data_IF_692280880756
#
_entry.id   IF_692280880756
#
_cell.length_a   1.000
_cell.length_b   1.000
_cell.length_c   1.000
_cell.angle_alpha   90.00
_cell.angle_beta   90.00
_cell.angle_gamma   90.00
#
_symmetry.space_group_name_H-M   'P 1'
#
loop_
_entity.id
_entity.type
_entity.pdbx_description
1 polymer ?
#
# COMPACT_ATOMS: atom_id res chain seq x y z
N UNK A 1 1.55 63.66 -7.72
CA UNK A 1 1.46 62.83 -9.11
C UNK A 1 1.70 61.48 -8.92
N UNK A 2 0.35 60.84 -8.86
CA UNK A 2 0.56 59.26 -8.10
C UNK A 2 0.52 58.42 -9.09
N UNK A 3 0.57 57.43 -9.26
CA UNK A 3 0.02 56.45 -10.25
C UNK A 3 -1.39 55.45 -9.74
N UNK A 4 -2.05 55.62 -10.08
CA UNK A 4 -3.18 54.37 -9.98
C UNK A 4 -3.29 53.15 -9.79
N UNK A 5 -3.77 52.59 -8.69
CA UNK A 5 -3.79 51.21 -8.20
C UNK A 5 -4.19 50.22 -9.54
N UNK A 6 -4.11 49.10 -9.64
CA UNK A 6 -5.02 48.34 -10.79
C UNK A 6 -6.50 47.31 -10.10
N UNK A 7 -7.06 47.66 -10.52
CA UNK A 7 -8.60 47.39 -11.10
C UNK A 7 -8.36 45.63 -10.36
N UNK A 8 -9.47 45.60 -9.41
CA UNK A 8 -9.97 44.28 -9.25
C UNK A 8 -11.04 43.48 -10.01
N UNK A 9 -11.10 42.48 -10.90
CA UNK A 9 -11.55 42.18 -12.06
C UNK A 9 -12.03 40.57 -11.58
N UNK A 10 -12.77 40.25 -11.51
CA UNK A 10 -12.49 38.67 -12.11
C UNK A 10 -13.88 37.74 -11.02
N UNK A 11 -14.72 38.19 -9.92
CA UNK A 11 -16.16 37.30 -9.86
C UNK A 11 -17.20 37.40 -10.85
N UNK A 12 -17.39 36.24 -11.57
CA UNK A 12 -18.32 35.69 -11.66
C UNK A 12 -18.49 34.55 -12.78
N UNK A 13 -19.14 33.49 -12.67
CA UNK A 13 -20.07 32.56 -13.49
C UNK A 13 -18.96 31.72 -14.49
N UNK A 14 -18.98 30.43 -14.56
CA UNK A 14 -20.18 29.47 -14.76
C UNK A 14 -20.06 28.23 -13.92
N UNK A 15 -20.90 27.56 -13.35
CA UNK A 15 -21.39 26.76 -13.16
C UNK A 15 -22.49 25.84 -13.58
N UNK A 16 -22.31 25.12 -14.80
CA UNK A 16 -22.84 24.33 -15.57
C UNK A 16 -21.87 22.98 -16.55
N UNK A 17 -22.14 21.84 -16.15
CA UNK A 17 -23.46 21.36 -16.38
C UNK A 17 -22.88 19.67 -15.81
N UNK A 18 -24.15 18.81 -15.74
CA UNK A 18 -24.42 17.73 -15.92
C UNK A 18 -23.40 16.56 -15.65
N UNK A 19 -23.99 15.95 -14.27
CA UNK A 19 -23.58 14.95 -13.72
C UNK A 19 -23.99 13.48 -14.44
N UNK A 20 -23.71 12.42 -15.13
CA UNK A 20 -24.44 11.09 -15.28
C UNK A 20 -25.26 10.54 -14.58
N UNK A 21 -26.34 10.48 -14.44
CA UNK A 21 -27.24 9.77 -14.41
C UNK A 21 -26.41 8.33 -13.97
N UNK A 22 -26.89 7.88 -12.10
CA UNK A 22 -26.49 6.92 -11.50
C UNK A 22 -28.12 6.29 -11.59
N UNK A 23 -27.65 5.11 -12.23
CA UNK A 23 -28.50 4.29 -11.79
C UNK A 23 -29.12 3.81 -10.38
N UNK A 24 -30.17 3.76 -9.95
CA UNK A 24 -31.19 3.62 -9.33
C UNK A 24 -31.20 2.31 -9.22
N UNK A 25 -29.96 1.56 -8.27
CA UNK A 25 -30.18 -0.39 -7.92
C UNK A 25 -31.85 0.18 -7.40
N UNK A 26 -32.92 -0.79 -7.66
CA UNK A 26 -34.04 -0.94 -7.00
C UNK A 26 -33.44 -1.43 -5.65
N UNK A 27 -34.09 -1.29 -4.43
CA UNK A 27 -34.38 -1.62 -2.99
C UNK A 27 -34.85 -3.07 -3.10
N UNK A 28 -33.97 -3.62 -2.78
CA UNK A 28 -34.74 -5.20 -2.92
C UNK A 28 -35.25 -5.53 -1.26
N UNK A 29 -36.58 -5.58 -1.24
CA UNK A 29 -36.91 -5.47 0.00
C UNK A 29 -36.86 -7.21 0.57
N UNK A 30 -35.44 -7.24 1.41
CA UNK A 30 -35.71 -8.38 2.21
C UNK A 30 -36.93 -8.76 2.90
N UNK A 31 -37.74 -9.68 2.40
CA UNK A 31 -38.77 -10.65 2.88
C UNK A 31 -38.33 -11.20 3.92
N UNK A 32 -38.64 -11.09 5.15
CA UNK A 32 -38.69 -11.03 6.81
C UNK A 32 -39.69 -12.61 6.65
N UNK A 33 -38.78 -13.83 6.07
CA UNK A 33 -39.39 -15.26 6.75
C UNK A 33 -39.03 -15.61 8.33
N UNK A 34 -40.20 -15.80 9.28
CA UNK A 34 -39.41 -16.68 9.82
C UNK A 34 -38.74 -17.89 10.60
N UNK A 35 -37.72 -17.78 11.16
CA UNK A 35 -36.69 -19.36 11.46
C UNK A 35 -37.77 -20.32 11.39
N UNK A 36 -37.30 -21.47 10.78
CA UNK A 36 -38.37 -22.53 10.99
C UNK A 36 -37.28 -23.75 12.41
N UNK A 37 -38.95 -23.85 13.27
CA UNK A 37 -38.55 -24.39 14.54
C UNK A 37 -38.27 -26.04 14.10
N UNK A 38 -37.19 -26.36 14.61
CA UNK A 38 -36.90 -28.12 15.19
C UNK A 38 -37.63 -28.92 13.66
N UNK A 39 -36.15 -29.42 13.10
CA UNK A 39 -35.98 -30.93 12.45
C UNK A 39 -35.18 -31.40 12.92
N UNK A 40 -35.62 -32.70 13.50
CA UNK A 40 -35.13 -34.14 14.44
C UNK A 40 -34.14 -34.50 13.39
N UNK A 41 -32.29 -34.71 13.92
CA UNK A 41 -31.36 -35.43 13.40
C UNK A 41 -31.92 -36.66 12.29
N UNK A 42 -31.69 -36.91 11.01
CA UNK A 42 -31.78 -38.11 10.36
C UNK A 42 -30.56 -39.12 10.49
N UNK A 43 -30.46 -40.10 10.99
CA UNK A 43 -29.37 -40.85 11.12
C UNK A 43 -28.98 -41.67 9.56
N UNK A 44 -29.11 -41.09 8.64
CA UNK A 44 -28.65 -41.42 7.39
C UNK A 44 -27.80 -41.25 5.96
N UNK A 45 -26.35 -40.92 6.79
CA UNK A 45 -25.52 -40.60 5.47
C UNK A 45 -24.20 -41.08 5.61
N UNK A 46 -24.11 -42.45 5.56
CA UNK A 46 -23.10 -43.46 5.52
C UNK A 46 -22.94 -43.74 4.12
N UNK A 47 -22.28 -43.00 2.70
CA UNK A 47 -22.35 -43.29 1.95
C UNK A 47 -22.13 -42.87 0.23
N UNK A 48 -21.99 -41.90 -0.05
CA UNK A 48 -21.73 -40.77 -1.04
C UNK A 48 -20.65 -39.67 -0.66
N UNK A 49 -19.86 -39.91 -0.77
CA UNK A 49 -18.71 -38.94 -1.15
C UNK A 49 -18.23 -38.48 -2.15
N UNK A 50 -18.57 -39.91 -3.34
CA UNK A 50 -17.83 -39.46 -4.65
C UNK A 50 -18.25 -38.73 -5.54
N UNK A 51 -18.90 -37.80 -5.75
CA UNK A 51 -19.64 -36.90 -6.46
C UNK A 51 -19.30 -35.65 -6.15
N UNK A 52 -18.25 -35.26 -5.43
CA UNK A 52 -17.63 -33.92 -4.77
C UNK A 52 -16.80 -33.84 -6.06
N UNK A 53 -17.33 -33.56 -7.50
CA UNK A 53 -16.88 -33.26 -8.48
C UNK A 53 -15.77 -32.05 -8.22
N UNK A 54 -14.55 -31.83 -7.97
CA UNK A 54 -14.12 -30.71 -8.18
C UNK A 54 -14.87 -29.53 -9.09
N UNK A 55 -15.21 -28.83 -8.28
CA UNK A 55 -15.60 -27.24 -8.69
C UNK A 55 -14.97 -27.06 -9.97
N UNK A 56 -13.49 -26.88 -9.25
CA UNK A 56 -12.06 -26.11 -10.26
C UNK A 56 -12.30 -26.91 -10.92
N UNK A 57 -12.23 -28.57 -11.41
CA UNK A 57 -12.09 -29.04 -12.31
C UNK A 57 -13.31 -28.80 -13.44
N UNK A 58 -14.55 -28.40 -13.05
CA UNK A 58 -15.16 -28.33 -14.29
C UNK A 58 -15.55 -26.45 -15.10
N UNK A 59 -14.56 -25.61 -13.93
CA UNK A 59 -14.23 -24.19 -14.34
C UNK A 59 -12.41 -24.58 -14.99
N UNK A 60 -12.12 -25.48 -15.00
CA UNK A 60 -10.24 -26.07 -16.12
C UNK A 60 -10.79 -26.33 -17.22
N UNK A 61 -12.06 -27.46 -17.15
CA UNK A 61 -12.45 -28.03 -18.66
C UNK A 61 -13.53 -27.33 -19.48
N UNK A 62 -14.23 -26.20 -18.77
CA UNK A 62 -15.24 -25.11 -19.34
C UNK A 62 -14.61 -24.54 -20.43
N UNK A 63 -15.31 -24.72 -21.76
CA UNK A 63 -14.65 -23.60 -22.67
C UNK A 63 -15.19 -22.23 -22.46
N UNK A 64 -14.85 -21.01 -22.94
CA UNK A 64 -14.86 -19.64 -22.92
C UNK A 64 -16.14 -19.69 -23.00
N UNK A 65 -17.05 -19.92 -24.14
CA UNK A 65 -18.41 -20.24 -24.37
C UNK A 65 -19.45 -20.49 -23.62
N UNK A 66 -18.74 -22.07 -23.10
CA UNK A 66 -20.01 -22.41 -21.72
C UNK A 66 -19.91 -21.59 -20.55
N UNK A 67 -18.30 -20.90 -20.55
CA UNK A 67 -18.78 -19.96 -18.86
C UNK A 67 -19.39 -18.44 -19.23
N UNK A 68 -19.39 -17.78 -20.34
CA UNK A 68 -20.23 -16.89 -20.93
C UNK A 68 -21.88 -16.93 -20.25
N UNK A 69 -22.51 -18.47 -21.44
CA UNK A 69 -23.46 -19.02 -21.06
C UNK A 69 -23.96 -19.04 -19.92
N UNK A 70 -22.93 -19.77 -18.78
CA UNK A 70 -23.21 -20.23 -17.19
C UNK A 70 -23.45 -18.59 -16.78
N UNK A 71 -23.23 -17.69 -17.26
CA UNK A 71 -23.11 -16.47 -16.85
C UNK A 71 -22.14 -15.95 -15.55
N UNK A 72 -21.17 -15.94 -15.73
CA UNK A 72 -19.60 -16.28 -15.21
C UNK A 72 -19.30 -14.81 -14.97
N UNK A 73 -20.00 -14.06 -14.06
CA UNK A 73 -19.10 -12.63 -13.93
C UNK A 73 -17.90 -12.71 -14.11
N UNK A 74 -17.33 -13.35 -13.11
CA UNK A 74 -15.27 -13.20 -13.10
C UNK A 74 -14.82 -13.51 -14.55
N UNK A 75 -15.03 -14.26 -15.05
CA UNK A 75 -15.17 -14.63 -16.98
C UNK A 75 -15.40 -13.36 -17.62
N UNK A 76 -16.92 -13.46 -17.34
CA UNK A 76 -17.09 -12.00 -18.34
C UNK A 76 -16.33 -10.35 -18.28
N UNK A 77 -16.22 -10.22 -16.90
CA UNK A 77 -15.38 -9.02 -16.78
C UNK A 77 -13.95 -9.31 -17.74
N UNK A 78 -13.04 -10.52 -17.41
CA UNK A 78 -12.11 -10.48 -17.95
C UNK A 78 -11.93 -10.16 -19.81
N UNK A 79 -13.39 -11.48 -20.17
CA UNK A 79 -13.61 -10.71 -21.53
C UNK A 79 -13.88 -9.70 -22.33
N UNK A 80 -14.52 -8.50 -21.39
CA UNK A 80 -14.51 -7.38 -21.45
C UNK A 80 -12.92 -6.48 -21.45
N UNK A 81 -12.38 -6.94 -20.13
CA UNK A 81 -11.07 -6.10 -20.21
C UNK A 81 -10.50 -6.63 -21.24
N UNK A 82 -9.99 -8.05 -21.83
CA UNK A 82 -9.29 -8.45 -23.03
C UNK A 82 -9.97 -7.49 -24.65
N UNK A 83 -11.21 -7.20 -24.77
CA UNK A 83 -11.99 -6.95 -25.59
C UNK A 83 -10.94 -5.29 -26.01
N UNK A 84 -11.42 -4.84 -24.64
CA UNK A 84 -10.74 -2.96 -24.51
C UNK A 84 -9.43 -3.14 -24.69
N UNK A 85 -8.02 -4.10 -24.40
CA UNK A 85 -7.03 -4.27 -25.07
C UNK A 85 -6.71 -4.02 -26.53
N UNK A 86 -7.60 -4.51 -26.94
CA UNK A 86 -7.42 -5.35 -28.13
C UNK A 86 -7.96 -4.14 -29.31
N UNK A 87 -8.85 -3.13 -28.87
CA UNK A 87 -9.25 -2.20 -29.42
C UNK A 87 -8.46 -0.91 -29.50
N UNK A 88 -7.85 -0.97 -27.77
CA UNK A 88 -6.82 0.32 -27.67
C UNK A 88 -5.73 -0.04 -29.05
N UNK A 89 -5.19 -1.36 -28.84
CA UNK A 89 -3.97 -2.00 -29.54
C UNK A 89 -4.17 -2.02 -31.21
N UNK A 90 -5.21 -1.92 -31.76
CA UNK A 90 -5.61 -1.51 -33.08
C UNK A 90 -5.61 -0.37 -33.28
N UNK A 91 -6.19 0.42 -32.34
CA UNK A 91 -5.98 2.37 -32.91
C UNK A 91 -4.57 2.81 -32.85
N UNK A 92 -4.05 2.20 -31.65
CA UNK A 92 -2.69 2.34 -32.24
C UNK A 92 -1.87 2.17 -33.03
N UNK A 93 -1.66 1.18 -33.61
CA UNK A 93 -1.52 0.53 -35.31
C UNK A 93 -2.33 1.09 -36.37
N UNK A 94 -3.06 1.76 -36.12
CA UNK A 94 -3.22 3.35 -37.23
C UNK A 94 -3.14 3.94 -36.84
N UNK A 95 -2.41 4.57 -35.82
CA UNK A 95 -2.13 6.09 -35.26
C UNK A 95 -0.38 6.25 -35.57
N UNK A 96 0.03 4.89 -36.21
CA UNK A 96 1.52 4.70 -36.89
C UNK A 96 1.47 5.14 -38.12
N UNK A 97 1.71 6.66 -38.61
CA UNK A 97 1.68 6.73 -39.56
C UNK A 97 2.35 5.69 -40.80
N UNK A 98 2.04 5.38 -41.54
CA UNK A 98 2.59 4.27 -42.65
C UNK A 98 3.16 5.26 -43.43
N UNK A 99 5.00 4.65 -43.35
CA UNK A 99 5.59 5.89 -44.40
C UNK A 99 5.03 5.75 -45.90
N UNK A 100 4.30 6.36 -46.68
CA UNK A 100 3.96 6.55 -47.65
C UNK A 100 5.12 6.45 -48.55
N UNK A 101 5.58 5.78 -49.38
CA UNK A 101 6.55 5.33 -50.22
C UNK A 101 5.88 5.95 -51.67
N UNK A 102 6.41 7.86 -51.04
CA UNK A 102 6.51 8.65 -52.10
C UNK A 102 7.87 8.47 -52.45
N UNK A 103 8.02 8.27 -53.11
CA UNK A 103 9.32 8.11 -54.28
C UNK A 103 8.89 9.50 -55.35
N UNK A 104 8.94 10.52 -54.66
CA UNK A 104 9.22 11.84 -56.19
C UNK A 104 9.32 12.83 -55.58
N UNK A 105 9.90 13.57 -55.79
CA UNK A 105 10.10 14.76 -56.27
C UNK A 105 10.26 15.67 -55.15
N UNK A 106 11.70 16.09 -54.80
CA UNK A 106 12.42 17.18 -54.64
C UNK A 106 12.44 18.37 -54.92
N UNK A 107 11.36 19.43 -54.03
CA UNK A 107 11.37 20.67 -54.64
C UNK A 107 11.88 21.90 -52.72
N UNK A 108 12.98 21.87 -52.71
CA UNK A 108 13.21 23.32 -51.57
C UNK A 108 12.36 24.53 -51.82
N UNK A 109 11.80 24.63 -50.87
CA UNK A 109 11.89 26.10 -50.11
C UNK A 109 10.86 26.45 -49.16
N UNK A 110 11.56 26.87 -47.99
CA UNK A 110 10.52 28.03 -47.39
C UNK A 110 9.77 28.11 -46.02
N UNK A 111 10.43 28.15 -44.56
CA UNK A 111 10.17 29.29 -43.62
C UNK A 111 8.72 29.86 -43.91
N UNK A 112 7.94 29.00 -42.66
CA UNK A 112 7.01 29.96 -42.23
C UNK A 112 6.99 29.89 -40.35
N UNK A 113 7.41 30.87 -39.78
CA UNK A 113 7.23 31.01 -38.20
C UNK A 113 5.82 30.64 -37.36
N UNK A 114 5.62 29.88 -36.36
CA UNK A 114 4.82 29.62 -35.97
C UNK A 114 4.86 29.57 -34.20
N UNK A 115 4.61 30.52 -33.55
CA UNK A 115 5.05 30.96 -31.98
C UNK A 115 4.10 29.63 -31.52
N UNK A 116 4.33 28.95 -31.03
CA UNK A 116 3.14 27.94 -30.48
C UNK A 116 3.53 27.87 -28.89
N UNK A 117 2.84 28.91 -28.43
CA UNK A 117 2.22 28.43 -27.03
C UNK A 117 2.61 27.07 -25.87
N UNK A 118 3.94 27.26 -25.39
CA UNK A 118 3.96 25.69 -25.15
C UNK A 118 3.22 25.72 -23.40
N UNK A 119 2.85 24.54 -23.83
CA UNK A 119 2.24 24.15 -22.10
C UNK A 119 2.89 24.31 -20.91
N UNK A 120 2.52 25.07 -19.87
CA UNK A 120 2.44 25.35 -18.80
C UNK A 120 3.90 24.00 -18.28
N UNK A 121 5.02 24.50 -17.61
CA UNK A 121 6.30 24.45 -16.90
C UNK A 121 5.28 22.92 -15.96
N UNK A 122 5.64 21.74 -16.74
CA UNK A 122 5.73 20.30 -16.01
C UNK A 122 7.32 20.61 -15.03
N UNK A 123 6.78 20.06 -13.69
CA UNK A 123 7.60 20.28 -12.36
C UNK A 123 9.23 19.06 -13.39
N UNK A 124 9.91 19.82 -13.19
CA UNK A 124 11.45 18.87 -13.40
C UNK A 124 11.44 17.14 -13.23
N UNK A 125 11.41 16.75 -14.13
CA UNK A 125 11.20 15.18 -13.58
C UNK A 125 12.45 14.51 -13.36
N UNK A 126 12.71 14.36 -12.01
CA UNK A 126 13.95 13.39 -11.31
C UNK A 126 14.26 12.37 -12.24
N UNK A 127 15.45 12.51 -12.51
CA UNK A 127 16.06 11.47 -13.80
C UNK A 127 15.58 9.75 -12.98
N UNK A 128 15.58 8.93 -13.94
CA UNK A 128 14.80 7.98 -13.73
C UNK A 128 16.13 6.77 -13.13
N UNK A 129 17.15 7.17 -13.07
CA UNK A 129 18.23 6.69 -12.54
C UNK A 129 18.87 6.76 -10.89
N UNK A 130 20.29 6.49 -10.28
CA UNK A 130 20.43 6.58 -9.35
C UNK A 130 21.10 7.85 -9.52
N UNK A 131 20.19 8.75 -8.32
CA UNK A 131 20.68 9.65 -8.14
C UNK A 131 22.51 10.02 -7.70
N UNK A 132 23.08 10.99 -7.87
CA UNK A 132 24.51 11.23 -8.07
C UNK A 132 24.49 11.46 -6.57
N UNK A 133 24.75 11.30 -5.58
CA UNK A 133 25.67 12.31 -4.19
C UNK A 133 26.00 13.24 -4.61
N UNK A 134 27.14 13.61 -5.44
CA UNK A 134 27.63 14.98 -6.11
C UNK A 134 26.46 16.38 -5.82
N UNK A 135 25.38 16.15 -6.23
CA UNK A 135 24.63 16.93 -6.85
C UNK A 135 23.37 17.31 -5.46
N UNK A 136 23.42 16.44 -4.29
CA UNK A 136 22.61 16.41 -3.24
C UNK A 136 23.51 16.89 -1.82
N UNK A 137 24.62 17.82 -2.22
CA UNK A 137 25.66 17.58 -0.67
C UNK A 137 24.72 18.09 0.50
N UNK A 138 23.58 18.47 0.62
CA UNK A 138 23.16 18.63 1.53
C UNK A 138 22.51 17.52 2.32
N UNK A 139 22.17 16.18 1.67
CA UNK A 139 21.84 15.24 2.79
C UNK A 139 22.48 14.38 3.15
N UNK A 140 21.76 14.42 4.42
CA UNK A 140 23.35 14.02 5.79
C UNK A 140 23.53 12.52 5.95
N UNK A 141 22.49 11.58 5.58
CA UNK A 141 22.82 10.17 5.22
C UNK A 141 22.34 9.66 4.42
N UNK A 142 23.45 9.36 3.07
CA UNK A 142 23.26 9.36 1.97
C UNK A 142 23.04 7.74 2.02
N UNK A 143 24.03 6.63 2.91
CA UNK A 143 24.34 5.74 3.16
C UNK A 143 24.16 4.97 4.48
N UNK A 144 23.45 3.81 4.43
CA UNK A 144 22.76 2.87 5.43
C UNK A 144 24.11 3.27 7.06
N UNK A 145 24.80 3.40 6.68
CA UNK A 145 26.35 3.21 7.60
C UNK A 145 26.39 4.56 8.23
N UNK A 146 26.20 5.58 7.52
CA UNK A 146 26.69 6.46 7.76
C UNK A 146 25.15 7.30 8.92
N UNK A 147 24.01 6.58 8.41
CA UNK A 147 22.86 6.96 9.30
C UNK A 147 22.58 5.96 10.66
N UNK A 148 23.37 4.86 11.01
CA UNK A 148 23.43 4.15 11.62
C UNK A 148 24.92 4.39 12.69
N UNK A 149 26.02 5.47 11.96
CA UNK A 149 27.16 5.74 12.76
C UNK A 149 26.51 7.02 13.53
N UNK A 150 25.60 7.45 13.30
CA UNK A 150 25.33 8.70 13.80
C UNK A 150 23.88 8.70 14.98
N UNK A 151 23.62 7.09 14.61
CA UNK A 151 22.33 6.64 15.56
C UNK A 151 23.01 5.05 15.60
N UNK A 152 23.86 5.77 16.86
CA UNK A 152 24.47 3.90 17.50
C UNK A 152 23.02 3.47 18.08
N UNK A 153 22.28 2.45 18.22
CA UNK A 153 21.26 2.00 18.77
C UNK A 153 22.15 1.69 20.37
N UNK A 154 21.45 3.09 20.68
CA UNK A 154 21.15 3.09 22.38
C UNK A 154 20.52 2.21 22.65
N UNK A 155 21.22 1.35 23.34
CA UNK A 155 20.40 -0.27 24.29
C UNK A 155 19.32 1.06 25.35
N UNK A 156 17.93 1.38 24.64
CA UNK A 156 17.11 2.42 25.31
C UNK A 156 16.80 1.02 26.50
N UNK A 157 16.92 0.09 26.63
CA UNK A 157 16.42 -0.48 27.54
C UNK A 157 17.53 -0.14 28.77
N UNK A 158 18.50 0.10 28.77
CA UNK A 158 18.71 1.02 30.01
C UNK A 158 18.27 2.15 30.50
N UNK A 159 17.02 2.12 31.24
CA UNK A 159 16.34 3.11 31.48
C UNK A 159 17.37 3.83 32.90
N UNK A 160 17.61 5.12 32.31
CA UNK A 160 18.65 5.54 33.43
C UNK A 160 17.15 6.24 34.57
N UNK A 161 17.46 5.89 35.33
CA UNK A 161 16.80 5.62 37.00
C UNK A 161 16.82 7.35 37.01
N UNK A 162 15.81 8.31 36.36
CA UNK A 162 15.42 9.79 36.54
C UNK A 162 15.00 10.19 35.62
N UNK A 163 14.94 9.73 34.35
CA UNK A 163 14.49 10.48 33.75
C UNK A 163 12.77 10.48 33.19
N UNK A 164 12.01 11.55 33.41
CA UNK A 164 10.37 11.60 33.68
C UNK A 164 10.27 10.48 32.20
N UNK A 165 8.88 10.79 32.24
CA UNK A 165 8.24 9.54 31.29
C UNK A 165 8.10 10.57 30.15
N UNK A 166 8.58 10.01 29.13
CA UNK A 166 8.69 11.05 27.60
C UNK A 166 7.16 10.54 27.38
N UNK A 167 5.91 11.23 27.09
CA UNK A 167 4.64 11.22 26.39
C UNK A 167 5.00 10.38 24.90
N UNK A 168 3.98 9.16 24.87
CA UNK A 168 3.70 7.84 24.17
C UNK A 168 3.61 8.24 22.50
N UNK A 169 4.40 7.91 21.98
CA UNK A 169 3.66 7.83 20.27
C UNK A 169 2.97 8.61 19.64
N UNK A 170 1.83 8.52 19.64
CA UNK A 170 0.46 9.76 19.31
C UNK A 170 0.68 10.66 19.57
N UNK A 171 1.20 10.76 21.19
CA UNK A 171 0.48 12.77 21.67
C UNK A 171 1.84 13.79 21.00
N UNK A 172 3.26 13.13 20.62
CA UNK A 172 4.26 13.55 19.87
C UNK A 172 3.96 14.35 18.31
N UNK A 173 2.86 13.64 18.17
CA UNK A 173 2.82 14.02 16.26
C UNK A 173 1.83 14.76 16.06
N UNK A 174 0.89 14.74 17.78
CA UNK A 174 0.01 15.73 17.41
C UNK A 174 0.39 17.37 17.69
N UNK A 175 1.12 16.90 18.98
CA UNK A 175 1.17 18.25 19.18
C UNK A 175 2.86 19.34 19.05
N UNK A 176 3.89 18.41 18.72
CA UNK A 176 4.91 18.78 17.78
C UNK A 176 5.06 18.48 16.20
N UNK A 177 4.17 17.81 15.36
CA UNK A 177 4.75 17.46 14.35
C UNK A 177 6.34 17.02 14.02
N UNK A 178 6.74 16.26 15.10
CA UNK A 178 8.09 15.47 14.70
C UNK A 178 8.16 14.26 14.69
N UNK A 179 8.42 14.50 13.05
CA UNK A 179 8.65 12.93 12.65
C UNK A 179 9.76 12.06 13.35
N UNK A 180 9.26 10.94 14.44
CA UNK A 180 10.43 10.28 15.33
C UNK A 180 10.69 9.07 14.57
N UNK A 181 9.45 8.38 13.08
CA UNK A 181 9.43 7.35 13.20
C UNK A 181 10.49 7.27 11.81
N UNK A 182 10.23 8.35 11.17
CA UNK A 182 11.16 8.11 10.01
C UNK A 182 12.30 8.88 9.92
N UNK A 183 13.17 9.50 10.68
CA UNK A 183 14.01 10.44 10.71
C UNK A 183 15.18 10.60 9.64
N UNK A 184 15.53 9.45 9.58
CA UNK A 184 16.36 9.16 8.76
C UNK A 184 15.90 9.35 6.67
N UNK A 185 14.72 9.93 6.85
CA UNK A 185 14.20 10.33 5.69
C UNK A 185 14.38 11.95 5.29
N UNK A 186 14.91 12.55 4.51
CA UNK A 186 15.65 13.83 4.34
C UNK A 186 14.86 14.51 2.92
N UNK A 187 14.67 15.61 3.07
CA UNK A 187 14.40 16.63 1.93
C UNK A 187 15.86 16.67 1.20
N UNK A 188 15.33 17.08 -0.14
CA UNK A 188 16.70 17.52 -0.74
C UNK A 188 17.14 18.91 -0.23
N UNK A 189 17.05 19.53 1.02
CA UNK A 189 17.42 20.41 1.80
C UNK A 189 18.07 20.29 2.91
N UNK A 190 17.95 18.59 2.75
CA UNK A 190 18.87 18.05 4.45
C UNK A 190 17.93 18.02 5.48
N UNK A 191 16.78 18.72 5.36
CA UNK A 191 16.29 18.86 6.63
C UNK A 191 15.39 17.48 6.74
N UNK A 192 14.64 16.89 7.60
CA UNK A 192 14.09 15.65 8.09
C UNK A 192 12.42 15.96 7.40
N UNK A 193 11.91 15.32 7.22
CA UNK A 193 10.51 15.16 6.25
C UNK A 193 9.84 14.91 7.65
N UNK A 194 8.42 16.13 7.68
CA UNK A 194 7.51 15.80 8.47
C UNK A 194 6.77 15.09 9.28
N UNK A 195 6.10 15.12 10.38
CA UNK A 195 5.23 14.19 10.76
C UNK A 195 4.39 13.56 9.64
N UNK A 196 3.42 14.87 9.57
CA UNK A 196 2.46 14.80 8.68
C UNK A 196 2.56 14.09 7.42
N UNK A 197 3.85 14.54 6.38
CA UNK A 197 4.13 13.79 5.33
C UNK A 197 4.53 12.75 5.66
N UNK A 198 5.25 12.07 6.78
CA UNK A 198 5.32 10.74 6.75
C UNK A 198 4.02 9.67 7.21
N UNK A 199 3.30 10.49 7.30
CA UNK A 199 1.81 9.78 7.99
C UNK A 199 1.11 9.88 6.23
N UNK A 200 1.18 10.92 5.50
CA UNK A 200 1.19 10.47 3.99
C UNK A 200 1.80 9.53 3.23
N UNK A 201 3.19 9.21 3.63
CA UNK A 201 3.72 8.25 2.74
C UNK A 201 3.22 6.74 3.61
N UNK A 202 3.12 6.65 4.44
CA UNK A 202 2.60 5.35 5.45
C UNK A 202 1.50 5.14 4.76
N UNK A 203 0.11 6.07 4.60
CA UNK A 203 -0.89 5.50 3.74
C UNK A 203 -0.74 5.28 2.52
N UNK A 204 -0.06 5.70 1.78
CA UNK A 204 -0.27 5.93 0.54
C UNK A 204 1.14 4.69 0.38
N UNK A 205 1.65 4.14 1.07
CA UNK A 205 2.35 2.48 0.90
C UNK A 205 1.20 1.44 1.53
N UNK A 206 0.35 1.78 2.30
CA UNK A 206 -0.58 0.81 2.51
C UNK A 206 -1.56 0.37 1.41
N UNK A 207 -1.96 1.49 0.88
CA UNK A 207 -2.48 1.26 -0.65
C UNK A 207 -2.30 0.78 -1.77
N UNK A 208 -0.26 0.97 -1.60
CA UNK A 208 0.16 0.02 -2.74
C UNK A 208 0.08 -1.41 -2.62
N UNK A 209 0.25 -1.62 -1.12
CA UNK A 209 0.29 -2.90 -0.56
C UNK A 209 -0.93 -3.17 -0.64
N UNK A 210 -2.11 -2.94 -0.34
CA UNK A 210 -3.31 -3.63 -1.07
C UNK A 210 -3.70 -3.92 -2.06
N UNK A 211 -3.23 -2.90 -3.25
CA UNK A 211 -3.13 -3.20 -4.10
C UNK A 211 -2.35 -4.80 -4.81
N UNK A 212 -0.95 -4.67 -4.39
CA UNK A 212 -0.43 -5.71 -4.84
C UNK A 212 -0.79 -7.11 -3.54
N UNK A 213 -1.62 -6.92 -2.76
CA UNK A 213 -2.49 -7.91 -1.99
C UNK A 213 -3.40 -8.66 -2.99
N UNK A 214 -4.04 -7.65 -3.66
CA UNK A 214 -5.73 -7.88 -4.59
C UNK A 214 -4.49 -8.39 -6.01
N UNK A 215 -3.33 -8.28 -6.46
CA UNK A 215 -3.07 -8.82 -7.43
C UNK A 215 -2.31 -10.33 -7.32
N UNK A 216 -2.18 -10.59 -5.78
CA UNK A 216 -1.59 -11.95 -5.41
C UNK A 216 -0.06 -12.20 -5.12
N UNK A 217 0.22 -10.90 -4.92
CA UNK A 217 1.75 -10.25 -5.27
C UNK A 217 2.59 -10.25 -3.82
N UNK A 218 1.80 -9.92 -3.11
CA UNK A 218 2.04 -9.13 -2.06
C UNK A 218 2.84 -10.54 -0.80
N UNK A 219 4.10 -9.79 -0.31
CA UNK A 219 5.04 -11.43 0.39
C UNK A 219 4.03 -11.46 1.50
N UNK A 220 4.26 -12.49 2.61
CA UNK A 220 3.61 -12.77 3.96
C UNK A 220 4.44 -12.14 4.90
N UNK A 221 6.07 -11.85 4.21
CA UNK A 221 6.81 -11.25 5.38
C UNK A 221 7.86 -10.04 4.02
N UNK A 222 8.51 -8.80 4.48
CA UNK A 222 8.78 -8.15 3.05
C UNK A 222 10.22 -8.47 3.14
N UNK A 223 10.95 -9.44 3.98
CA UNK A 223 11.79 -9.80 3.74
C UNK A 223 11.93 -11.14 2.52
N UNK A 224 10.46 -10.97 2.09
CA UNK A 224 10.61 -12.44 1.54
C UNK A 224 10.09 -11.68 0.10
N UNK A 225 10.20 -10.71 -0.29
CA UNK A 225 8.97 -9.86 -1.18
C UNK A 225 10.11 -10.27 -2.82
N UNK A 226 8.97 -10.35 -3.56
CA UNK A 226 9.71 -10.78 -4.73
C UNK A 226 10.06 -9.63 -5.62
N UNK A 227 10.95 -9.70 -6.82
CA UNK A 227 11.95 -8.95 -7.26
C UNK A 227 10.88 -7.70 -7.90
N UNK A 228 9.95 -8.73 -8.56
CA UNK A 228 8.47 -7.77 -8.98
C UNK A 228 7.87 -7.31 -8.45
N UNK A 229 7.75 -7.64 -6.82
CA UNK A 229 6.86 -6.73 -6.51
C UNK A 229 7.57 -5.72 -5.62
N UNK A 230 8.66 -6.12 -5.29
CA UNK A 230 10.13 -4.96 -4.71
C UNK A 230 10.12 -3.81 -5.85
N UNK A 231 10.04 -3.78 -7.09
CA UNK A 231 10.30 -3.02 -8.51
C UNK A 231 9.07 -2.22 -8.50
N UNK A 232 7.70 -3.17 -8.14
CA UNK A 232 6.75 -2.52 -8.60
C UNK A 232 6.50 -1.30 -7.21
N UNK A 233 6.60 -1.74 -6.09
CA UNK A 233 6.80 -1.04 -5.01
C UNK A 233 7.81 0.01 -5.29
N UNK A 234 9.06 0.42 -5.05
CA UNK A 234 10.11 1.29 -5.54
C UNK A 234 9.24 2.50 -6.37
N UNK A 235 8.51 1.72 -7.47
CA UNK A 235 8.27 2.52 -8.88
C UNK A 235 7.16 3.43 -8.07
N UNK A 236 6.31 2.69 -7.33
CA UNK A 236 5.09 3.53 -7.24
C UNK A 236 5.58 4.64 -6.22
N UNK A 237 6.15 4.55 -5.30
CA UNK A 237 7.12 5.22 -4.17
C UNK A 237 7.64 6.21 -4.49
N UNK A 238 8.28 6.32 -5.68
CA UNK A 238 9.44 7.09 -5.91
C UNK A 238 8.53 7.88 -6.99
N UNK A 239 7.59 7.50 -7.71
CA UNK A 239 7.26 8.79 -8.60
C UNK A 239 5.94 9.43 -7.67
N UNK A 240 5.68 9.27 -6.26
CA UNK A 240 4.71 9.44 -5.36
C UNK A 240 5.41 10.77 -4.15
N UNK A 241 6.84 10.08 -3.84
CA UNK A 241 7.73 10.72 -2.97
C UNK A 241 9.16 10.53 -3.79
N UNK A 242 9.50 11.10 -3.78
CA UNK A 242 10.94 11.52 -4.58
C UNK A 242 12.49 11.41 -3.54
N UNK A 243 11.80 11.30 -1.83
CA UNK A 243 12.82 12.12 -0.92
C UNK A 243 13.33 10.38 -0.78
N UNK A 244 12.53 9.24 -1.27
CA UNK A 244 13.17 7.62 -1.03
C UNK A 244 14.21 7.87 -1.99
N UNK A 245 14.54 8.61 -3.09
CA UNK A 245 15.40 8.43 -3.54
C UNK A 245 16.83 8.84 -3.69
N UNK A 246 17.04 9.95 -3.01
CA UNK A 246 17.80 10.63 -1.57
C UNK A 246 18.67 9.55 -1.38
N UNK A 247 18.99 8.50 -1.54
CA UNK A 247 19.99 7.22 -1.01
C UNK A 247 20.85 6.65 -1.95
N UNK A 248 21.87 6.15 -1.64
CA UNK A 248 22.13 4.64 -1.87
C UNK A 248 21.75 3.57 -2.21
N UNK A 249 21.61 2.30 -2.99
CA UNK A 249 20.59 1.13 -2.50
C UNK A 249 19.42 1.00 -2.33
N UNK A 250 18.47 2.10 -2.25
CA UNK A 250 17.39 2.21 -1.98
C UNK A 250 16.92 2.36 -0.36
N UNK A 251 17.99 1.98 0.80
CA UNK A 251 18.28 1.70 1.44
C UNK A 251 17.06 2.28 2.44
N UNK A 252 16.75 3.87 2.49
CA UNK A 252 15.27 4.64 3.07
C UNK A 252 14.19 3.82 2.93
N UNK A 253 13.64 3.65 1.33
CA UNK A 253 12.46 2.88 0.97
C UNK A 253 12.66 1.55 1.48
N UNK A 254 13.62 0.38 1.54
CA UNK A 254 13.36 -0.47 2.33
C UNK A 254 13.51 -1.04 3.77
N UNK A 255 14.20 0.38 4.52
CA UNK A 255 14.08 0.35 5.66
C UNK A 255 12.54 1.36 6.11
N UNK A 256 12.25 1.67 5.71
CA UNK A 256 10.91 2.42 5.48
C UNK A 256 9.91 1.04 5.50
N UNK A 257 9.59 -0.21 4.66
CA UNK A 257 8.64 -0.95 4.33
C UNK A 257 9.03 -1.74 5.42
N UNK A 258 10.23 -2.58 5.91
CA UNK A 258 10.52 -2.86 6.86
C UNK A 258 10.05 -2.97 8.06
N UNK A 259 10.10 -1.45 8.57
CA UNK A 259 9.51 -0.88 9.88
C UNK A 259 7.77 -0.63 9.90
N UNK A 260 7.12 -0.48 8.60
CA UNK A 260 5.72 -0.26 8.60
C UNK A 260 4.77 -1.71 7.84
N UNK A 261 5.88 -2.37 7.31
CA UNK A 261 4.82 -3.11 6.70
C UNK A 261 4.31 -4.76 8.32
N UNK A 262 4.95 -4.67 8.66
CA UNK A 262 4.50 -6.09 9.68
C UNK A 262 3.09 -5.73 10.22
N UNK A 263 3.10 -4.38 10.22
CA UNK A 263 1.54 -3.45 10.84
C UNK A 263 0.38 -3.85 9.72
N UNK A 264 0.85 -3.59 8.71
CA UNK A 264 -0.14 -3.83 7.57
C UNK A 264 -0.28 -5.75 7.12
N UNK A 265 0.73 -6.34 7.52
CA UNK A 265 0.75 -7.91 7.04
C UNK A 265 -0.08 -8.56 8.55
N UNK A 266 0.18 -8.37 9.47
CA UNK A 266 -0.88 -8.68 10.47
C UNK A 266 -1.89 -8.34 10.22
N UNK A 267 -2.74 -7.39 9.99
CA UNK A 267 -3.70 -6.61 9.66
C UNK A 267 -4.66 -7.66 8.59
N UNK A 268 -3.83 -7.62 7.20
CA UNK A 268 -4.91 -7.95 5.90
C UNK A 268 -4.37 -9.52 5.57
N UNK A 269 -3.29 -10.00 6.20
CA UNK A 269 -2.71 -11.13 5.58
C UNK A 269 -3.00 -12.23 6.39
N UNK A 270 -3.11 -12.54 7.71
CA UNK A 270 -2.99 -13.40 8.54
C UNK A 270 -4.61 -13.19 9.17
N UNK A 271 -5.41 -12.70 9.09
CA UNK A 271 -6.73 -12.23 9.37
C UNK A 271 -7.13 -13.29 7.90
N UNK A 272 -6.55 -12.84 6.91
CA UNK A 272 -7.63 -14.42 5.67
C UNK A 272 -7.13 -15.47 5.98
N UNK A 273 -6.08 -15.86 6.17
CA UNK A 273 -5.38 -16.94 7.09
C UNK A 273 -6.47 -18.16 7.84
N UNK A 274 -6.62 -17.36 9.01
CA UNK A 274 -7.70 -17.47 9.81
C UNK A 274 -8.89 -17.88 9.68
N UNK A 275 -9.61 -17.72 8.82
CA UNK A 275 -10.39 -17.26 8.13
C UNK A 275 -10.91 -18.25 7.15
N UNK A 276 -9.94 -19.00 6.53
CA UNK A 276 -9.86 -19.93 5.56
C UNK A 276 -10.08 -21.23 6.20
N UNK A 277 -9.41 -21.56 7.63
CA UNK A 277 -9.37 -22.56 8.12
C UNK A 277 -10.56 -23.04 9.04
N UNK A 278 -11.18 -22.18 9.39
CA UNK A 278 -12.28 -21.84 10.28
C UNK A 278 -13.58 -21.68 9.47
N UNK A 279 -14.04 -22.62 8.64
CA UNK A 279 -15.50 -22.32 8.02
C UNK A 279 -15.63 -23.49 6.91
N UNK A 280 -15.27 -25.05 7.21
CA UNK A 280 -16.33 -25.97 6.20
C UNK A 280 -17.14 -26.55 7.45
N UNK A 281 -17.55 -25.32 7.98
CA UNK A 281 -19.00 -25.67 9.07
C UNK A 281 -19.34 -23.88 9.05
N UNK A 282 -20.88 -23.92 8.29
CA UNK A 282 -20.93 -22.21 8.72
C UNK A 282 -21.79 -22.53 9.95
N UNK A 283 -21.97 -21.60 10.72
CA UNK A 283 -22.87 -20.60 11.73
C UNK A 283 -22.29 -19.61 11.97
N UNK A 284 -23.50 -19.01 11.64
CA UNK A 284 -23.57 -17.38 11.89
C UNK A 284 -24.35 -17.01 13.19
N UNK A 285 -23.72 -16.69 13.98
CA UNK A 285 -23.71 -15.64 14.97
C UNK A 285 -22.79 -15.15 16.64
N UNK A 286 -22.16 -14.39 16.73
CA UNK A 286 -22.96 -13.23 17.08
C UNK A 286 -22.42 -12.01 17.67
N UNK A 287 -22.61 -10.59 17.66
CA UNK A 287 -21.80 -9.57 18.04
C UNK A 287 -20.73 -9.39 19.19
N UNK A 288 -19.60 -9.07 18.92
CA UNK A 288 -18.23 -9.02 19.77
C UNK A 288 -18.40 -7.84 20.32
N UNK A 289 -19.17 -7.55 21.40
CA UNK A 289 -19.92 -6.07 22.51
C UNK A 289 -18.29 -6.60 23.42
N UNK A 290 -17.29 -5.78 23.41
CA UNK A 290 -16.14 -5.86 24.38
C UNK A 290 -16.74 -5.31 25.83
N UNK A 291 -16.84 -6.00 26.53
CA UNK A 291 -16.98 -5.90 27.83
C UNK A 291 -15.27 -5.82 28.45
N UNK A 292 -14.87 -4.38 29.17
CA UNK A 292 -14.04 -4.51 29.88
C UNK A 292 -14.79 -4.75 31.15
N UNK A 293 -14.59 -5.65 32.03
CA UNK A 293 -15.01 -6.21 33.33
C UNK A 293 -13.80 -5.30 34.18
N UNK A 294 -13.39 -4.32 34.41
CA UNK A 294 -12.97 -3.87 36.15
C UNK A 294 -13.47 -4.49 37.14
N UNK A 295 -12.94 -5.68 38.08
CA UNK A 295 -12.77 -6.07 38.87
C UNK A 295 -11.77 -5.91 40.09
N UNK A 296 -12.03 -4.51 40.99
CA UNK A 296 -11.51 -3.61 41.77
C UNK A 296 -11.85 -4.67 43.16
N UNK A 297 -11.24 -5.21 43.97
CA UNK A 297 -10.56 -6.08 45.13
C UNK A 297 -9.58 -6.78 45.28
N UNK A 298 -8.60 -6.25 45.49
CA UNK A 298 -7.95 -6.32 46.85
C UNK A 298 -7.35 -7.12 47.53
N UNK A 299 -6.49 -7.39 48.17
CA UNK A 299 -5.55 -7.79 49.14
C UNK A 299 -5.03 -9.18 49.08
N UNK A 300 -3.69 -9.40 49.56
CA UNK A 300 -2.51 -10.16 49.68
C UNK A 300 -1.77 -11.71 49.22
N UNK A 301 -0.69 -10.90 48.25
CA UNK A 301 0.63 -11.86 48.51
C UNK A 301 1.43 -11.48 47.14
N UNK A 302 2.59 -11.17 47.62
CA UNK A 302 3.87 -11.02 46.60
C UNK A 302 4.47 -12.87 46.35
N UNK A 303 3.91 -12.46 45.07
CA UNK A 303 4.49 -14.10 44.68
C UNK A 303 5.93 -13.95 43.81
N UNK A 304 6.87 -14.46 44.62
CA UNK A 304 8.49 -14.72 44.40
C UNK A 304 8.76 -14.72 43.08
N UNK A 305 9.37 -13.87 42.16
CA UNK A 305 9.67 -14.68 40.84
C UNK A 305 10.84 -15.28 40.95
N UNK A 306 11.50 -16.66 41.45
CA UNK A 306 12.30 -17.55 40.90
C UNK A 306 13.49 -16.96 39.97
N UNK A 307 14.48 -16.58 40.60
CA UNK A 307 15.64 -16.41 39.90
C UNK A 307 16.24 -17.07 39.00
N UNK A 308 16.65 -17.54 38.05
CA UNK A 308 17.21 -18.89 37.02
C UNK A 308 18.39 -17.78 37.02
N UNK A 309 19.34 -17.85 37.63
CA UNK A 309 20.82 -17.35 37.17
C UNK A 309 21.69 -17.90 38.17
N UNK A 310 22.43 -18.73 37.36
CA UNK A 310 23.80 -19.39 37.90
C UNK A 310 24.50 -18.95 37.29
N UNK A 311 25.98 -18.30 38.23
CA UNK A 311 26.68 -18.06 37.38
C UNK A 311 27.74 -19.29 37.41
N UNK A 312 28.18 -19.31 35.86
CA UNK A 312 29.57 -20.18 35.19
C UNK A 312 30.82 -20.09 35.87
N UNK A 313 31.34 -19.98 37.02
CA UNK A 313 32.95 -19.45 37.54
C UNK A 313 33.62 -20.49 36.43
N UNK A 314 34.51 -19.93 35.79
CA UNK A 314 35.47 -20.09 34.66
C UNK A 314 37.02 -20.03 35.39
N UNK A 315 37.29 -21.58 35.99
CA UNK A 315 38.80 -21.10 36.63
C UNK A 315 39.68 -21.20 35.50
N UNK A 316 41.23 -20.55 35.91
CA UNK A 316 42.03 -20.30 34.65
C UNK A 316 42.70 -21.94 35.20
N UNK A 317 43.10 -23.07 34.37
CA UNK A 317 44.31 -24.04 34.74
C UNK A 317 45.64 -23.19 34.19
N UNK A 318 46.14 -23.31 35.02
CA UNK A 318 48.49 -23.33 34.26
C UNK A 318 48.47 -23.54 33.66
N UNK A 319 49.13 -23.11 32.65
CA UNK A 319 50.44 -23.58 31.97
C UNK A 319 51.46 -22.80 31.17
#
# INVERSE_FOLDING_TARGET
>A
MFPPAPFNMGERAIRMTQTPNMLRIADFRVSETPPPQGRPMSPYFAGHDQRRTNYLQIVREATGEELAEAGNLAYLRLKVELDTWTQAYHFLLQAIPQPSTGLDHAQEHQQVTEASLAPSAAAPKLPDGPLNRADFQMVKWWTYKAYRDDHPRTNSDAAKAGDKEKPRGRTRLINNDENVMAEYIETIFGGSVTGEQVAKMREYSKSTWLEMLRNGVAPAKWGQVTLVALQYYRKQMYDKYPEFRLCADDWKLDKFATKFYPGFASQFIHKKALKKEEGEVESLATGSKRSNSSSIVDDSQPCQKRSKHTPSVSTPLKG
#
